data_IF_877896540008
#
_entry.id   IF_877896540008
#
_cell.length_a   1.000
_cell.length_b   1.000
_cell.length_c   1.000
_cell.angle_alpha   90.00
_cell.angle_beta   90.00
_cell.angle_gamma   90.00
#
_symmetry.space_group_name_H-M   'P 1'
#
loop_
_entity.id
_entity.type
_entity.pdbx_description
1 polymer ?
#
# COMPACT_ATOMS: atom_id res chain seq x y z
N UNK A 1 -9.84 -13.98 -25.62
CA UNK A 1 -10.52 -14.02 -24.19
C UNK A 1 -8.79 -14.49 -23.61
N UNK A 2 -7.93 -13.89 -23.34
CA UNK A 2 -6.46 -14.02 -22.91
C UNK A 2 -5.74 -13.42 -21.77
N UNK A 3 -5.27 -14.57 -21.21
CA UNK A 3 -4.55 -13.96 -20.04
C UNK A 3 -5.29 -13.81 -18.87
N UNK A 4 -5.75 -14.48 -17.60
CA UNK A 4 -4.76 -15.22 -16.45
C UNK A 4 -3.55 -14.27 -16.00
N UNK A 5 -3.83 -14.57 -15.01
CA UNK A 5 -2.76 -13.62 -13.44
C UNK A 5 -2.86 -12.69 -13.15
N UNK A 6 -4.04 -12.36 -12.55
CA UNK A 6 -3.83 -11.19 -11.62
C UNK A 6 -3.23 -12.01 -10.54
N UNK A 7 -1.23 -11.68 -10.63
CA UNK A 7 -0.56 -11.60 -9.77
C UNK A 7 -0.57 -10.52 -8.51
N UNK A 8 -1.09 -11.35 -7.65
CA UNK A 8 -1.13 -10.46 -6.33
C UNK A 8 0.30 -10.56 -6.04
N UNK A 9 0.98 -9.15 -6.11
CA UNK A 9 2.35 -8.96 -5.84
C UNK A 9 2.41 -8.98 -4.44
N UNK A 10 3.57 -10.26 -4.10
CA UNK A 10 3.67 -10.49 -2.70
C UNK A 10 4.73 -9.50 -2.50
N UNK A 11 4.60 -8.21 -2.84
CA UNK A 11 5.73 -7.30 -2.36
C UNK A 11 5.83 -6.41 -1.77
N UNK A 12 4.47 -5.80 -0.78
CA UNK A 12 4.60 -4.65 0.06
C UNK A 12 4.72 -5.52 1.59
N UNK A 13 5.45 -5.55 1.87
CA UNK A 13 6.28 -5.79 3.08
C UNK A 13 7.17 -4.06 3.68
N UNK A 14 6.90 -2.99 3.18
CA UNK A 14 7.39 -1.85 3.47
C UNK A 14 6.70 -0.73 3.60
N UNK A 15 6.40 -0.01 5.00
CA UNK A 15 5.70 1.51 4.77
C UNK A 15 5.65 2.47 4.04
N UNK A 16 4.40 2.39 3.29
CA UNK A 16 4.03 3.68 2.18
C UNK A 16 4.79 4.77 2.50
N UNK A 17 4.68 5.45 3.97
CA UNK A 17 5.09 6.48 4.44
C UNK A 17 6.40 6.57 4.51
N UNK A 18 6.93 5.79 4.99
CA UNK A 18 8.58 6.19 5.55
C UNK A 18 9.56 5.15 5.01
N UNK A 19 8.96 4.47 4.05
CA UNK A 19 9.73 3.20 2.93
C UNK A 19 10.70 2.25 4.02
N UNK A 20 10.24 2.24 5.39
CA UNK A 20 10.59 1.39 6.31
C UNK A 20 10.14 -0.49 5.81
N UNK A 21 11.20 -1.12 5.94
CA UNK A 21 10.50 -2.82 6.23
C UNK A 21 10.43 -3.15 7.49
N UNK A 22 8.93 -3.46 7.15
CA UNK A 22 7.83 -3.72 8.43
C UNK A 22 7.41 -5.22 8.74
N UNK A 23 8.06 -5.76 8.01
CA UNK A 23 8.15 -7.55 7.72
C UNK A 23 8.29 -8.31 8.94
N UNK A 24 9.46 -7.22 9.49
CA UNK A 24 9.77 -7.79 11.19
C UNK A 24 9.25 -7.35 12.16
N UNK A 25 8.23 -6.49 11.88
CA UNK A 25 7.32 -5.41 12.89
C UNK A 25 5.90 -5.94 12.53
N UNK A 26 5.20 -5.55 13.75
CA UNK A 26 3.54 -5.93 13.59
C UNK A 26 3.27 -4.27 12.81
N UNK A 27 2.65 -4.67 11.38
CA UNK A 27 2.51 -3.18 10.92
C UNK A 27 0.96 -3.34 11.47
N UNK A 28 0.58 -1.66 10.93
CA UNK A 28 -0.95 -1.52 10.80
C UNK A 28 -1.57 -1.69 9.52
N UNK A 29 -2.29 -2.46 9.41
CA UNK A 29 -3.00 -2.71 8.09
C UNK A 29 -4.35 -1.75 7.89
N UNK A 30 -4.46 -0.95 6.85
CA UNK A 30 -5.64 -0.08 6.52
C UNK A 30 -6.16 0.13 5.24
N UNK A 31 -7.28 -0.45 5.12
CA UNK A 31 -7.65 -0.89 3.57
C UNK A 31 -8.22 0.29 3.20
N UNK A 32 -8.06 0.56 2.04
CA UNK A 32 -8.56 1.99 1.11
C UNK A 32 -8.45 1.60 -0.47
N UNK A 33 -9.71 1.77 -0.95
CA UNK A 33 -9.80 1.70 -2.67
C UNK A 33 -9.23 0.54 -2.79
N UNK A 34 -10.09 -0.87 -2.10
CA UNK A 34 -9.48 -2.31 -2.85
C UNK A 34 -8.22 -2.15 -2.71
N UNK A 35 -7.43 -1.82 -1.74
CA UNK A 35 -6.25 -2.04 -1.46
C UNK A 35 -5.90 -1.75 0.17
N UNK A 36 -4.74 -3.05 0.12
CA UNK A 36 -4.54 -3.42 1.65
C UNK A 36 -3.19 -2.34 1.90
N UNK A 37 -3.29 -1.12 2.76
CA UNK A 37 -1.88 -0.70 2.79
C UNK A 37 -1.58 -1.12 4.41
N UNK A 38 0.03 -1.26 4.38
CA UNK A 38 0.67 -1.44 5.57
C UNK A 38 1.35 -0.24 6.20
N UNK A 39 1.56 -0.06 7.29
CA UNK A 39 2.16 1.09 8.33
C UNK A 39 2.98 0.40 8.98
N UNK A 40 4.26 1.16 9.38
CA UNK A 40 4.99 0.81 10.40
C UNK A 40 4.45 1.19 11.67
N UNK A 41 4.14 2.24 11.92
CA UNK A 41 3.17 2.41 13.09
C UNK A 41 1.97 3.53 13.01
N UNK A 42 1.02 3.98 14.33
CA UNK A 42 -0.21 4.81 13.88
C UNK A 42 0.24 6.12 13.25
N UNK A 43 1.48 6.45 13.91
CA UNK A 43 2.01 7.92 13.61
C UNK A 43 2.03 7.97 11.59
N UNK A 44 2.52 6.73 11.06
CA UNK A 44 2.72 6.93 9.78
C UNK A 44 0.98 6.68 9.06
N UNK A 45 0.03 5.67 9.87
CA UNK A 45 -1.23 6.02 9.38
C UNK A 45 -1.59 7.37 9.34
N UNK A 46 -1.45 7.75 10.61
CA UNK A 46 -2.23 9.56 10.84
C UNK A 46 -1.43 10.33 9.61
N UNK A 47 -0.14 10.59 9.22
CA UNK A 47 -0.18 11.65 8.26
C UNK A 47 -0.08 10.89 7.05
N UNK A 48 -0.36 9.55 6.89
CA UNK A 48 -1.11 8.86 5.04
C UNK A 48 -2.26 9.13 4.97
N UNK A 49 -3.35 9.17 6.62
CA UNK A 49 -4.89 9.59 6.36
C UNK A 49 -5.05 11.08 6.41
N UNK A 50 -4.36 11.94 6.83
CA UNK A 50 -4.01 13.40 6.34
C UNK A 50 -3.82 13.71 4.77
N UNK A 51 -3.63 12.94 3.97
CA UNK A 51 -2.96 13.29 2.38
C UNK A 51 -3.19 12.22 1.72
N UNK A 52 -4.03 10.94 1.46
CA UNK A 52 -4.20 9.86 1.03
C UNK A 52 -4.25 9.66 -0.41
N UNK A 53 -4.67 10.99 -1.30
CA UNK A 53 -4.69 10.62 -2.34
C UNK A 53 -3.02 10.52 -2.73
N UNK A 54 -1.75 11.80 -2.16
CA UNK A 54 -0.67 11.95 -2.48
C UNK A 54 0.13 10.48 -2.72
N UNK A 55 0.03 9.80 -1.56
CA UNK A 55 0.64 8.34 -1.58
C UNK A 55 0.03 7.49 -2.67
N UNK A 56 -1.42 7.46 -2.56
CA UNK A 56 -2.06 6.41 -3.43
C UNK A 56 -1.46 7.09 -5.00
N UNK A 57 -1.30 8.74 -5.72
CA UNK A 57 -1.11 8.42 -7.12
C UNK A 57 0.04 8.11 -7.15
N UNK A 58 1.02 8.09 -6.51
CA UNK A 58 2.85 7.33 -6.92
C UNK A 58 2.19 5.74 -6.67
N UNK A 59 1.37 5.58 -6.50
CA UNK A 59 1.39 3.59 -6.86
C UNK A 59 0.01 3.37 -8.04
N UNK A 60 -0.85 4.22 -8.43
CA UNK A 60 -2.07 3.83 -8.94
C UNK A 60 -1.84 4.33 -11.20
N UNK A 61 -0.55 3.48 -10.90
CA UNK A 61 -0.12 4.09 -12.58
C UNK A 61 -0.51 2.12 -13.38
N UNK A 62 -1.43 1.25 -13.09
CA UNK A 62 -1.84 -0.10 -13.25
C UNK A 62 -3.92 0.08 -13.22
N UNK A 63 -4.40 0.79 -14.52
CA UNK A 63 -5.70 0.40 -14.51
C UNK A 63 -6.07 0.80 -15.79
N UNK A 64 -5.93 0.14 -16.71
CA UNK A 64 -6.69 -0.29 -18.31
C UNK A 64 -7.18 0.96 -18.69
N UNK A 65 -6.71 1.87 -20.10
CA UNK A 65 -7.53 0.99 -21.49
C UNK A 65 -5.89 0.48 -22.27
#
# INVERSE_FOLDING_TARGET
>A
MSITEKTFDEKSGVCIVCGMDITNIKPVLYELRDAVHAFCSNECLKEFLEDPEKYLYENDEDSED
#
